data_IF_096640455266
#
_entry.id   IF_096640455266
#
_cell.length_a   1.000
_cell.length_b   1.000
_cell.length_c   1.000
_cell.angle_alpha   90.00
_cell.angle_beta   90.00
_cell.angle_gamma   90.00
#
_symmetry.space_group_name_H-M   'P 1'
#
loop_
_entity.id
_entity.type
_entity.pdbx_description
1 polymer ?
#
# COMPACT_ATOMS: atom_id res chain seq x y z
N UNK A 1 25.44 33.57 5.53
CA UNK A 1 24.79 32.77 6.56
C UNK A 1 24.83 31.65 5.72
N UNK A 2 25.06 30.54 5.55
CA UNK A 2 24.49 29.04 4.68
C UNK A 2 24.08 28.45 6.22
N UNK A 3 22.60 28.08 5.17
CA UNK A 3 21.49 27.24 5.95
C UNK A 3 21.97 25.80 6.02
N UNK A 4 21.98 25.43 7.24
CA UNK A 4 22.42 23.95 7.77
C UNK A 4 21.57 23.05 6.53
N UNK A 5 22.15 21.76 6.37
CA UNK A 5 21.69 20.64 5.88
C UNK A 5 20.06 20.01 6.28
N UNK A 6 20.37 19.98 7.53
CA UNK A 6 19.25 20.04 8.64
C UNK A 6 18.28 20.88 8.69
N UNK A 7 18.22 22.21 8.40
CA UNK A 7 17.04 22.89 7.95
C UNK A 7 16.03 22.84 7.14
N UNK A 8 16.62 22.24 5.85
CA UNK A 8 16.17 22.15 4.57
C UNK A 8 15.63 21.09 4.56
N UNK A 9 16.09 19.98 5.55
CA UNK A 9 15.40 18.73 5.21
C UNK A 9 13.94 19.00 6.51
N UNK A 10 14.11 19.83 7.61
CA UNK A 10 12.87 20.30 8.33
C UNK A 10 12.01 21.07 7.18
N UNK A 11 12.20 21.76 6.38
CA UNK A 11 11.48 22.08 5.75
C UNK A 11 10.56 21.51 4.76
N UNK A 12 11.42 20.54 4.17
CA UNK A 12 10.81 19.31 3.11
C UNK A 12 9.70 18.61 4.10
N UNK A 13 10.27 18.10 5.06
CA UNK A 13 9.38 17.52 6.06
C UNK A 13 8.19 17.74 6.05
N UNK A 14 8.18 19.61 6.63
CA UNK A 14 6.64 20.19 6.93
C UNK A 14 5.91 20.21 5.54
N UNK A 15 6.59 20.15 4.83
CA UNK A 15 5.69 20.30 3.15
C UNK A 15 5.16 19.31 2.98
N UNK A 16 6.13 17.81 2.88
CA UNK A 16 4.96 16.33 2.98
C UNK A 16 3.93 16.28 3.97
N UNK A 17 3.92 16.55 4.92
CA UNK A 17 2.55 16.47 5.88
C UNK A 17 1.95 17.33 5.80
N UNK A 18 2.33 18.83 5.03
CA UNK A 18 0.99 19.51 4.27
C UNK A 18 0.21 18.53 3.22
N UNK A 19 0.69 18.06 2.52
CA UNK A 19 0.44 17.30 1.26
C UNK A 19 -0.63 15.81 1.96
N UNK A 20 0.05 15.23 2.67
CA UNK A 20 -0.48 14.16 3.10
C UNK A 20 -1.53 14.45 3.83
N UNK A 21 -1.74 15.40 5.06
CA UNK A 21 -3.19 16.30 5.04
C UNK A 21 -3.92 16.27 4.71
N UNK A 22 -3.77 16.92 3.11
CA UNK A 22 -4.58 17.11 2.37
C UNK A 22 -5.47 16.15 1.66
N UNK A 23 -4.47 15.01 1.39
CA UNK A 23 -5.32 13.61 0.82
C UNK A 23 -5.95 13.44 2.25
N UNK A 24 -5.71 13.28 3.21
CA UNK A 24 -6.22 12.85 4.39
C UNK A 24 -7.47 13.27 4.15
N UNK A 25 -7.55 14.66 3.92
CA UNK A 25 -9.39 15.41 4.25
C UNK A 25 -9.56 15.29 2.92
N UNK A 26 -8.87 15.22 1.81
CA UNK A 26 -9.85 15.58 0.31
C UNK A 26 -10.64 13.87 -0.13
N UNK A 27 -9.80 12.44 0.82
CA UNK A 27 -10.12 11.09 0.19
C UNK A 27 -11.16 11.03 1.15
N UNK A 28 -10.93 11.48 2.34
CA UNK A 28 -11.92 11.54 3.61
C UNK A 28 -12.99 11.48 3.46
N UNK A 29 -13.15 13.10 2.66
CA UNK A 29 -14.03 13.40 2.25
C UNK A 29 -14.81 12.81 0.86
N UNK A 30 -14.20 12.92 0.23
CA UNK A 30 -14.58 11.80 -1.48
C UNK A 30 -15.43 10.86 -0.81
N UNK A 31 -14.58 10.16 0.19
CA UNK A 31 -15.20 8.39 0.72
C UNK A 31 -16.54 8.77 1.49
N UNK A 32 -16.32 10.32 2.55
CA UNK A 32 -17.72 10.14 3.12
C UNK A 32 -18.98 10.89 2.17
N UNK A 33 -18.88 11.61 1.35
CA UNK A 33 -19.78 11.89 -0.24
C UNK A 33 -20.03 10.70 -0.54
N UNK A 34 -19.13 9.72 -1.22
CA UNK A 34 -19.72 8.34 -1.51
C UNK A 34 -20.74 7.70 -0.61
N UNK A 35 -20.23 7.23 0.38
CA UNK A 35 -20.48 6.35 1.45
C UNK A 35 -22.06 7.14 1.36
N UNK A 36 -21.94 8.40 1.66
CA UNK A 36 -23.43 9.28 2.23
C UNK A 36 -24.16 9.07 0.67
N UNK A 37 -23.77 8.87 -0.54
CA UNK A 37 -24.68 8.73 -1.57
C UNK A 37 -25.01 6.90 -1.63
N UNK A 38 -24.31 6.22 -1.30
CA UNK A 38 -24.45 4.81 -1.06
C UNK A 38 -25.55 4.88 -0.18
N UNK A 39 -25.57 4.77 0.68
CA UNK A 39 -26.46 4.72 1.89
C UNK A 39 -27.97 5.45 1.68
N UNK A 40 -27.82 7.21 0.89
CA UNK A 40 -29.53 7.66 0.59
C UNK A 40 -29.77 7.75 -0.49
N UNK A 41 -29.28 7.82 -1.74
CA UNK A 41 -29.74 7.78 -2.59
C UNK A 41 -30.49 6.38 -3.56
N UNK A 42 -31.59 6.76 -3.51
CA UNK A 42 -32.44 5.36 -4.65
C UNK A 42 -31.40 5.24 -5.51
N UNK A 43 -31.31 5.81 -6.23
CA UNK A 43 -30.66 4.86 -7.77
C UNK A 43 -29.43 4.20 -7.55
N UNK A 44 -28.76 4.79 -6.12
CA UNK A 44 -27.39 3.80 -5.79
C UNK A 44 -28.02 2.47 -5.64
N UNK A 45 -29.12 2.56 -4.33
CA UNK A 45 -29.93 1.34 -3.39
C UNK A 45 -30.30 0.33 -4.75
N UNK A 46 -31.15 0.77 -6.02
CA UNK A 46 -31.85 0.46 -6.70
C UNK A 46 -31.03 -0.24 -7.86
N UNK A 47 -29.63 -0.32 -7.58
CA UNK A 47 -28.64 -0.66 -8.82
C UNK A 47 -28.16 -0.39 -9.95
N UNK A 48 -29.24 0.75 -10.16
CA UNK A 48 -28.93 1.38 -11.81
C UNK A 48 -27.17 1.89 -11.76
N UNK A 49 -26.60 2.44 -10.71
CA UNK A 49 -25.30 3.25 -11.04
C UNK A 49 -24.47 2.49 -9.61
N UNK A 50 -25.14 1.38 -8.97
CA UNK A 50 -23.91 1.00 -8.01
C UNK A 50 -22.73 0.46 -8.33
N UNK A 51 -22.57 -0.44 -9.38
CA UNK A 51 -21.09 -0.61 -9.93
C UNK A 51 -20.05 0.66 -10.37
N UNK A 52 -20.03 1.34 -10.69
CA UNK A 52 -19.44 2.40 -10.78
C UNK A 52 -18.93 3.16 -9.31
N UNK A 53 -20.29 3.46 -8.62
CA UNK A 53 -19.65 3.78 -7.33
C UNK A 53 -19.03 2.61 -6.42
N UNK A 54 -19.18 1.76 -6.31
CA UNK A 54 -18.59 0.24 -5.32
C UNK A 54 -16.87 0.22 -5.91
N UNK A 55 -17.07 0.45 -7.41
CA UNK A 55 -15.26 -0.12 -7.89
C UNK A 55 -14.94 1.61 -7.15
N UNK A 56 -15.53 2.49 -7.14
CA UNK A 56 -14.42 3.39 -6.77
C UNK A 56 -14.12 3.58 -5.04
N UNK A 57 -14.97 3.16 -4.16
CA UNK A 57 -14.79 2.92 -2.59
C UNK A 57 -13.66 1.90 -3.11
N UNK A 58 -13.99 0.47 -3.47
CA UNK A 58 -13.17 -0.37 -3.37
C UNK A 58 -11.49 0.13 -3.38
N UNK A 59 -11.11 1.16 -4.16
CA UNK A 59 -9.66 1.67 -4.55
C UNK A 59 -9.82 3.40 -3.88
N UNK A 60 -10.53 3.76 -3.38
CA UNK A 60 -10.26 5.04 -2.70
C UNK A 60 -9.90 4.55 -0.84
N UNK A 61 -10.89 4.02 -0.78
CA UNK A 61 -10.58 3.49 0.99
C UNK A 61 -9.32 2.84 1.12
N UNK A 62 -8.48 1.65 0.29
CA UNK A 62 -7.47 0.91 0.48
C UNK A 62 -6.18 2.37 0.62
N UNK A 63 -6.62 3.44 -0.54
CA UNK A 63 -5.80 4.67 -0.41
C UNK A 63 -5.34 5.54 0.62
N UNK A 64 -6.37 5.42 1.15
CA UNK A 64 -7.06 6.23 2.73
C UNK A 64 -6.36 5.88 3.60
N UNK A 65 -6.74 4.70 3.96
CA UNK A 65 -5.98 4.00 5.71
C UNK A 65 -4.42 3.88 5.45
N UNK A 66 -3.16 3.63 4.49
CA UNK A 66 -2.15 4.07 4.28
C UNK A 66 -1.60 5.41 5.23
N UNK A 67 -2.31 6.53 4.23
CA UNK A 67 -2.56 8.43 4.00
C UNK A 67 -2.70 8.33 5.65
N UNK A 68 -3.51 8.23 6.20
CA UNK A 68 -4.04 7.93 7.89
C UNK A 68 -2.93 7.98 8.43
N UNK A 69 -2.51 6.54 8.42
CA UNK A 69 -1.22 5.49 9.06
C UNK A 69 -0.01 7.15 8.92
N UNK A 70 0.38 7.07 7.73
CA UNK A 70 1.22 8.15 7.43
C UNK A 70 1.19 9.35 7.72
N UNK A 71 0.24 9.93 8.33
CA UNK A 71 -0.05 11.24 8.85
C UNK A 71 0.21 10.93 10.49
N UNK A 72 -0.54 10.27 10.79
CA UNK A 72 -0.72 10.17 12.05
C UNK A 72 0.94 9.54 12.91
N UNK A 73 1.79 8.81 11.68
CA UNK A 73 3.12 8.12 11.95
C UNK A 73 3.75 9.24 11.99
N UNK A 74 3.98 10.16 10.99
CA UNK A 74 4.54 11.25 10.98
C UNK A 74 5.45 12.04 12.17
N UNK A 75 4.47 12.17 13.23
CA UNK A 75 5.17 12.88 14.44
C UNK A 75 6.26 12.18 15.05
N UNK A 76 6.01 10.74 15.02
CA UNK A 76 6.99 10.25 15.73
C UNK A 76 8.13 9.11 14.48
N UNK A 77 7.70 9.28 13.64
CA UNK A 77 8.79 8.24 12.52
C UNK A 77 9.48 8.98 11.51
N UNK A 78 10.19 9.78 12.08
CA UNK A 78 11.60 11.12 10.93
C UNK A 78 11.65 10.22 9.61
N UNK A 79 11.43 9.21 8.81
CA UNK A 79 12.24 8.50 8.07
C UNK A 79 10.50 8.77 6.87
N UNK A 80 9.17 8.46 7.33
CA UNK A 80 8.42 7.91 6.94
C UNK A 80 8.13 8.98 5.22
N UNK A 81 7.86 8.50 4.43
CA UNK A 81 7.24 9.27 3.20
C UNK A 81 8.44 9.63 2.59
N UNK A 82 9.84 9.76 2.80
CA UNK A 82 10.33 10.37 1.97
C UNK A 82 11.71 8.34 1.71
N UNK A 83 11.15 7.47 2.07
CA UNK A 83 11.21 5.90 1.71
C UNK A 83 11.19 5.77 0.20
N UNK A 84 12.00 5.12 -0.64
CA UNK A 84 11.84 4.79 -1.87
C UNK A 84 9.94 4.26 -2.15
N UNK A 85 9.75 3.28 -1.21
CA UNK A 85 8.38 2.79 -0.96
C UNK A 85 7.50 3.70 -0.53
N UNK A 86 7.62 4.45 -0.41
CA UNK A 86 6.88 5.67 0.41
C UNK A 86 6.56 6.56 -1.46
N UNK A 87 7.51 6.85 -2.47
CA UNK A 87 7.22 7.55 -2.75
C UNK A 87 6.61 6.80 -4.34
N UNK A 88 7.10 5.05 -4.35
CA UNK A 88 6.20 4.28 -4.80
C UNK A 88 4.76 4.30 -4.80
N UNK A 89 4.90 4.02 -4.01
CA UNK A 89 3.05 4.21 -3.46
C UNK A 89 2.47 5.39 -3.72
N UNK A 90 3.01 6.60 -3.23
CA UNK A 90 2.48 8.03 -3.38
C UNK A 90 2.12 8.05 -5.34
N UNK A 91 2.98 7.52 -6.16
CA UNK A 91 3.05 7.47 -7.45
C UNK A 91 1.97 6.41 -7.84
N UNK A 92 2.28 5.28 -7.81
CA UNK A 92 0.80 4.34 -7.89
C UNK A 92 -0.14 5.18 -7.79
N UNK A 93 -0.72 5.24 -6.57
CA UNK A 93 -2.00 5.63 -5.80
C UNK A 93 -2.47 6.81 -6.43
N UNK A 94 -1.38 8.05 -6.62
CA UNK A 94 -1.94 9.28 -7.24
C UNK A 94 -2.32 8.93 -8.89
N UNK A 95 -1.72 7.94 -9.10
CA UNK A 95 -2.05 7.57 -10.56
C UNK A 95 -3.22 6.94 -10.39
N UNK A 96 -3.77 5.70 -10.01
CA UNK A 96 -5.00 5.36 -9.74
C UNK A 96 -6.05 6.08 -9.52
N UNK A 97 -5.83 7.18 -8.55
CA UNK A 97 -7.34 8.09 -7.92
C UNK A 97 -7.28 8.91 -9.18
N UNK A 98 -6.11 9.44 -10.28
CA UNK A 98 -6.91 10.39 -10.92
C UNK A 98 -7.28 9.10 -12.01
N UNK A 99 -7.04 8.37 -12.73
CA UNK A 99 -7.76 7.74 -13.59
C UNK A 99 -9.49 7.01 -12.68
N UNK A 100 -9.17 6.56 -11.84
CA UNK A 100 -10.90 6.37 -11.19
C UNK A 100 -11.50 7.40 -10.73
N UNK A 101 -10.90 8.91 -10.90
CA UNK A 101 -11.81 10.09 -9.96
C UNK A 101 -12.59 10.43 -11.69
N UNK A 102 -11.86 10.70 -12.60
CA UNK A 102 -12.15 10.85 -14.24
C UNK A 102 -13.08 9.98 -14.62
N UNK A 103 -12.77 8.40 -14.05
CA UNK A 103 -14.04 6.83 -14.46
C UNK A 103 -14.84 7.87 -14.35
N UNK A 104 -15.15 8.00 -12.66
CA UNK A 104 -16.76 8.11 -11.93
C UNK A 104 -17.09 9.13 -12.59
N UNK A 105 -16.50 9.98 -12.37
CA UNK A 105 -16.67 11.53 -13.35
C UNK A 105 -17.57 11.64 -14.76
N UNK A 106 -17.17 10.45 -15.71
CA UNK A 106 -17.10 10.06 -17.46
C UNK A 106 -18.74 9.54 -17.05
N UNK A 107 -18.33 8.69 -16.34
CA UNK A 107 -19.88 7.91 -16.10
C UNK A 107 -21.12 8.13 -15.50
N UNK A 108 -20.89 9.45 -14.30
CA UNK A 108 -21.61 9.85 -13.44
C UNK A 108 -22.42 11.00 -14.41
N UNK A 109 -21.84 11.65 -15.57
CA UNK A 109 -22.07 12.14 -16.34
C UNK A 109 -22.76 11.81 -17.16
N UNK A 110 -22.95 10.20 -17.99
CA UNK A 110 -23.84 10.07 -18.27
C UNK A 110 -25.10 9.46 -18.14
N UNK A 111 -25.32 9.42 -16.88
CA UNK A 111 -26.51 8.90 -16.23
C UNK A 111 -27.41 10.31 -15.73
N UNK A 112 -28.64 10.59 -15.94
CA UNK A 112 -29.72 11.78 -15.88
C UNK A 112 -30.00 11.82 -14.64
N UNK A 113 -29.88 13.35 -14.04
CA UNK A 113 -30.90 13.98 -13.71
C UNK A 113 -31.14 13.95 -12.13
N UNK A 114 -30.39 13.42 -11.17
CA UNK A 114 -30.52 13.04 -9.37
C UNK A 114 -29.48 14.49 -8.97
N UNK A 115 -30.02 14.51 -7.08
CA UNK A 115 -29.14 15.19 -6.39
C UNK A 115 -27.88 14.48 -6.18
N UNK A 116 -28.14 13.66 -6.29
CA UNK A 116 -26.66 12.19 -5.69
C UNK A 116 -25.63 12.07 -7.30
N UNK A 117 -26.17 12.49 -8.04
CA UNK A 117 -24.99 13.06 -9.54
C UNK A 117 -23.94 13.97 -9.29
N UNK A 118 -24.74 14.95 -8.56
CA UNK A 118 -23.69 16.25 -8.44
C UNK A 118 -22.56 15.63 -7.23
N UNK A 119 -23.11 15.35 -6.01
CA UNK A 119 -22.55 14.55 -5.33
C UNK A 119 -21.22 13.36 -5.64
N UNK A 120 -21.52 12.91 -6.39
CA UNK A 120 -20.50 12.10 -7.15
C UNK A 120 -19.92 12.38 -8.27
N UNK A 121 -20.26 13.34 -8.91
CA UNK A 121 -19.09 14.31 -9.61
C UNK A 121 -17.96 15.13 -8.55
N UNK A 122 -18.46 15.42 -7.56
CA UNK A 122 -17.86 16.26 -6.91
C UNK A 122 -16.93 15.34 -6.00
N UNK A 123 -17.34 14.26 -5.16
CA UNK A 123 -16.73 13.19 -5.01
C UNK A 123 -15.28 12.37 -6.11
N UNK A 124 -15.65 12.66 -7.43
CA UNK A 124 -15.22 12.09 -8.47
C UNK A 124 -13.64 13.36 -8.52
N UNK A 125 -14.16 14.57 -8.74
CA UNK A 125 -13.33 15.65 -8.72
C UNK A 125 -12.52 15.99 -7.41
N UNK A 126 -12.87 15.69 -6.07
CA UNK A 126 -12.10 15.24 -4.82
C UNK A 126 -10.93 14.21 -5.22
N UNK A 127 -11.40 13.14 -5.71
CA UNK A 127 -10.42 11.50 -5.95
C UNK A 127 -9.44 12.29 -6.75
N UNK A 128 -9.58 13.17 -7.92
CA UNK A 128 -8.41 13.33 -8.77
C UNK A 128 -7.90 14.44 -8.85
N UNK A 129 -8.37 15.72 -7.41
CA UNK A 129 -7.40 16.19 -6.57
C UNK A 129 -6.30 15.43 -5.65
N UNK A 130 -6.78 14.55 -4.87
CA UNK A 130 -6.33 13.79 -4.00
C UNK A 130 -5.10 13.01 -5.27
N UNK A 131 -4.90 12.37 -6.24
CA UNK A 131 -4.39 11.85 -7.42
C UNK A 131 -3.30 13.08 -7.63
N UNK A 132 -3.55 13.90 -7.73
CA UNK A 132 -2.84 15.13 -8.04
C UNK A 132 -1.55 15.31 -6.63
N UNK A 133 -2.22 15.64 -5.71
CA UNK A 133 -0.96 16.37 -4.20
C UNK A 133 -0.61 14.68 -3.89
N UNK A 134 -1.01 13.58 -4.56
CA UNK A 134 0.01 12.09 -4.44
C UNK A 134 0.79 12.45 -4.73
N UNK A 135 0.73 12.59 -6.21
CA UNK A 135 1.71 12.92 -8.03
C UNK A 135 2.45 13.77 -7.25
N UNK A 136 2.22 15.27 -6.66
CA UNK A 136 2.69 16.24 -5.81
C UNK A 136 3.88 15.85 -5.07
N UNK A 137 3.28 14.97 -3.64
CA UNK A 137 4.43 14.25 -3.01
C UNK A 137 5.35 13.44 -3.16
N UNK A 138 4.68 12.28 -4.39
CA UNK A 138 5.55 11.48 -5.05
C UNK A 138 6.66 12.47 -5.80
N UNK A 139 6.74 13.43 -6.13
CA UNK A 139 8.18 14.23 -7.01
C UNK A 139 9.41 14.88 -5.81
N UNK A 140 8.23 15.42 -4.90
CA UNK A 140 9.05 16.15 -3.54
C UNK A 140 9.93 15.24 -3.21
N UNK A 141 9.50 13.97 -2.90
CA UNK A 141 10.09 12.82 -2.10
C UNK A 141 11.17 12.72 -2.77
N UNK A 142 11.08 11.93 -4.53
CA UNK A 142 11.63 11.72 -5.31
C UNK A 142 12.82 12.46 -5.23
N UNK A 143 12.53 14.02 -5.28
CA UNK A 143 13.60 15.06 -5.51
C UNK A 143 14.52 15.45 -4.23
N UNK A 144 13.48 14.79 -2.86
CA UNK A 144 14.33 14.79 -1.55
C UNK A 144 15.53 14.02 -1.10
N UNK A 145 15.86 12.23 -1.93
CA UNK A 145 16.00 11.39 -1.63
C UNK A 145 17.79 11.92 -2.40
N UNK A 146 18.11 11.63 -1.30
CA UNK A 146 20.10 11.44 -1.54
C UNK A 146 20.12 10.40 -2.69
N UNK A 147 21.34 11.00 -3.56
CA UNK A 147 22.04 9.99 -4.67
C UNK A 147 22.57 9.00 -4.07
N UNK A 148 22.71 8.69 -3.22
CA UNK A 148 23.57 7.58 -2.54
C UNK A 148 22.30 6.33 -1.88
N UNK A 149 21.31 7.27 -2.00
CA UNK A 149 19.70 5.87 -1.87
C UNK A 149 18.94 6.01 -2.84
N UNK A 150 19.07 6.75 -3.49
CA UNK A 150 18.36 6.73 -5.13
C UNK A 150 18.46 5.43 -5.71
N UNK A 151 19.66 5.01 -5.38
CA UNK A 151 19.69 3.43 -5.66
C UNK A 151 19.72 2.37 -4.60
N UNK A 152 18.79 1.29 -5.05
CA UNK A 152 19.06 0.53 -4.03
C UNK A 152 20.07 -0.39 -5.20
N UNK A 153 21.83 -0.31 -4.59
CA UNK A 153 22.69 -0.87 -5.11
C UNK A 153 21.94 -2.50 -5.32
N UNK A 154 22.17 -3.01 -6.33
CA UNK A 154 21.73 -4.79 -5.66
C UNK A 154 22.96 -5.34 -5.44
N UNK A 155 22.95 -5.40 -4.10
CA UNK A 155 23.75 -5.83 -2.76
C UNK A 155 24.98 -6.62 -3.67
N UNK A 156 26.08 -5.93 -4.52
CA UNK A 156 26.76 -6.80 -5.48
C UNK A 156 27.21 -7.93 -4.38
N UNK A 157 26.87 -8.85 -4.66
CA UNK A 157 27.18 -10.25 -3.99
C UNK A 157 28.45 -10.64 -3.66
N UNK A 158 29.00 -9.99 -2.57
CA UNK A 158 30.24 -10.17 -2.47
C UNK A 158 31.24 -11.11 -3.17
N UNK A 159 31.48 -11.46 -3.98
CA UNK A 159 32.37 -12.36 -4.74
C UNK A 159 32.88 -13.44 -3.83
N UNK A 160 32.40 -14.38 -3.57
CA UNK A 160 32.51 -15.26 -2.34
C UNK A 160 34.28 -15.52 -2.72
N UNK A 161 35.13 -14.92 -1.98
CA UNK A 161 36.68 -14.81 -2.21
C UNK A 161 37.19 -16.80 -2.45
N UNK A 162 37.18 -17.06 -3.32
CA UNK A 162 37.61 -18.73 -3.40
C UNK A 162 38.56 -18.57 -2.23
N UNK A 163 38.17 -19.82 -1.88
CA UNK A 163 39.35 -20.41 -0.70
C UNK A 163 40.31 -20.22 -1.17
N UNK A 164 41.64 -19.42 -0.73
CA UNK A 164 43.01 -19.49 -1.11
C UNK A 164 43.46 -20.33 -0.53
N UNK A 165 43.78 -21.74 -1.38
CA UNK A 165 43.99 -22.57 -1.21
C UNK A 165 46.03 -22.68 -0.70
N UNK A 166 45.71 -22.94 0.98
CA UNK A 166 47.24 -22.90 1.15
C UNK A 166 48.09 -24.22 0.80
N UNK A 167 48.88 -24.12 -0.37
CA UNK A 167 49.59 -24.72 -0.87
C UNK A 167 50.63 -25.24 0.25
N UNK A 168 50.31 -25.82 1.38
CA UNK A 168 51.60 -26.44 1.93
C UNK A 168 52.99 -26.68 1.42
N UNK A 169 53.84 -25.85 1.92
CA UNK A 169 55.37 -26.72 1.01
C UNK A 169 55.35 -27.55 1.96
N UNK A 170 55.66 -29.10 1.40
CA UNK A 170 56.94 -30.00 2.28
C UNK A 170 58.05 -29.44 1.88
N UNK A 171 58.19 -29.44 3.40
CA UNK A 171 59.40 -28.93 3.49
C UNK A 171 60.39 -30.80 3.72
N UNK A 172 61.44 -30.83 3.15
CA UNK A 172 62.08 -32.58 3.45
C UNK A 172 63.45 -32.22 4.50
N UNK A 173 63.19 -33.22 5.65
CA UNK A 173 63.99 -32.66 6.88
C UNK A 173 65.84 -33.10 6.40
N UNK A 174 66.26 -32.44 7.10
CA UNK A 174 67.79 -32.16 7.34
C UNK A 174 68.31 -32.41 9.14
N UNK A 175 69.06 -33.13 9.29
CA UNK A 175 69.50 -33.56 10.34
C UNK A 175 70.78 -32.50 10.80
N UNK A 176 70.89 -31.78 12.13
CA UNK A 176 72.36 -31.78 12.67
C UNK A 176 72.35 -30.49 13.64
N UNK A 177 72.52 -31.47 14.81
CA UNK A 177 72.97 -30.65 16.36
C UNK A 177 72.89 -29.85 16.89
N UNK A 178 72.54 -29.92 18.44
CA UNK A 178 72.73 -29.16 19.12
C UNK A 178 73.53 -27.79 19.25
N UNK A 179 73.31 -26.55 20.27
CA UNK A 179 73.66 -26.19 20.99
C UNK A 179 72.76 -25.12 22.24
N UNK A 180 72.20 -25.35 23.02
CA UNK A 180 71.99 -24.66 24.71
C UNK A 180 71.44 -23.05 24.90
N UNK A 181 70.02 -23.23 25.39
CA UNK A 181 69.70 -22.08 26.41
C UNK A 181 69.50 -21.03 26.37
N UNK A 182 68.89 -20.10 27.12
CA UNK A 182 67.24 -19.95 28.21
C UNK A 182 66.92 -18.81 27.75
N UNK A 183 65.66 -18.75 28.24
CA UNK A 183 64.32 -17.95 29.05
C UNK A 183 64.37 -16.73 28.26
N UNK A 184 62.68 -16.83 28.00
CA UNK A 184 61.32 -15.53 28.43
C UNK A 184 60.29 -16.36 28.14
N UNK A 185 60.13 -16.24 29.45
CA UNK A 185 58.15 -16.21 29.59
C UNK A 185 57.58 -15.33 29.71
N UNK A 186 56.54 -15.43 28.57
CA UNK A 186 54.91 -14.73 29.18
C UNK A 186 53.68 -15.59 29.24
N UNK A 187 52.99 -16.40 29.61
CA UNK A 187 51.26 -15.70 30.60
C UNK A 187 50.58 -15.04 29.23
N UNK A 188 49.73 -15.74 28.86
CA UNK A 188 48.44 -16.21 29.69
C UNK A 188 47.71 -16.76 28.80
N UNK A 189 46.56 -17.66 29.77
CA UNK A 189 45.34 -18.56 29.54
C UNK A 189 44.26 -17.34 28.62
N UNK A 190 42.59 -17.82 29.18
CA UNK A 190 42.59 -19.44 28.45
C UNK A 190 40.98 -18.96 27.54
N UNK A 191 40.72 -20.00 26.93
CA UNK A 191 39.39 -20.76 27.45
C UNK A 191 38.15 -20.44 25.93
N UNK A 192 37.18 -21.01 25.55
CA UNK A 192 36.64 -22.44 25.44
C UNK A 192 35.53 -21.99 24.68
N UNK A 193 35.15 -23.16 24.00
CA UNK A 193 33.91 -23.94 24.21
C UNK A 193 32.94 -22.46 23.10
N UNK A 194 31.25 -23.04 22.06
CA UNK A 194 31.75 -24.45 21.60
C UNK A 194 30.87 -24.11 20.30
N UNK A 195 30.59 -25.21 19.58
CA UNK A 195 29.42 -25.35 18.85
C UNK A 195 27.86 -25.74 19.72
N UNK A 196 27.09 -24.98 18.50
CA UNK A 196 25.92 -26.27 18.91
C UNK A 196 25.34 -25.22 17.54
N UNK A 197 24.94 -25.87 16.31
CA UNK A 197 23.81 -26.62 15.62
C UNK A 197 22.85 -27.04 16.30
N UNK A 198 21.09 -26.61 15.88
CA UNK A 198 20.96 -27.79 14.75
C UNK A 198 19.89 -27.04 14.36
N UNK A 199 19.63 -26.98 13.10
CA UNK A 199 18.54 -26.76 11.83
C UNK A 199 16.87 -27.10 12.82
N UNK A 200 15.87 -26.55 12.59
CA UNK A 200 14.90 -26.81 12.62
C UNK A 200 13.44 -26.37 11.20
N UNK A 201 13.38 -27.67 10.46
CA UNK A 201 12.68 -27.66 9.36
C UNK A 201 11.47 -27.44 10.34
N UNK A 202 10.13 -26.92 9.55
CA UNK A 202 8.92 -27.30 9.91
C UNK A 202 7.83 -26.62 8.47
N UNK A 203 8.22 -27.58 6.95
CA UNK A 203 7.51 -27.77 5.98
C UNK A 203 6.19 -28.28 6.93
N UNK A 204 4.83 -27.56 6.73
CA UNK A 204 3.73 -27.79 7.05
C UNK A 204 2.62 -27.55 5.81
N UNK A 205 2.64 -28.76 5.48
CA UNK A 205 1.70 -29.22 4.45
C UNK A 205 -0.05 -28.90 4.87
N UNK A 206 -0.40 -28.63 4.48
CA UNK A 206 -2.35 -28.78 5.03
C UNK A 206 -2.77 -28.71 3.67
N UNK A 207 -3.01 -30.22 2.56
CA UNK A 207 -3.97 -31.16 2.44
C UNK A 207 -4.59 -31.06 3.12
N UNK A 208 -6.13 -30.49 2.48
CA UNK A 208 -7.29 -30.76 3.15
C UNK A 208 -8.89 -30.47 2.27
N UNK A 209 -8.54 -31.39 1.51
CA UNK A 209 -9.90 -31.32 0.33
C UNK A 209 -10.39 -32.42 1.58
N UNK A 210 -12.18 -32.26 1.74
CA UNK A 210 -12.81 -33.45 1.06
C UNK A 210 -13.89 -32.73 0.42
N UNK A 211 -14.54 -33.47 -0.80
CA UNK A 211 -15.55 -33.07 -1.36
C UNK A 211 -16.76 -33.62 -0.13
N UNK A 212 -17.37 -32.98 0.20
CA UNK A 212 -19.12 -33.45 0.45
C UNK A 212 -20.48 -32.69 -0.19
N UNK A 213 -20.71 -33.60 -1.28
CA UNK A 213 -21.82 -33.61 -1.70
C UNK A 213 -23.32 -33.33 -0.71
N UNK A 214 -24.07 -32.45 -1.70
CA UNK A 214 -25.46 -32.60 -0.85
C UNK A 214 -26.26 -31.98 -1.83
N UNK A 215 -26.71 -32.60 -2.82
CA UNK A 215 -27.65 -33.03 -3.67
C UNK A 215 -29.34 -32.64 -2.53
N UNK A 216 -29.76 -31.72 -2.51
CA UNK A 216 -31.33 -31.77 -2.35
C UNK A 216 -31.99 -31.06 -3.04
N UNK A 217 -32.78 -31.13 -4.00
CA UNK A 217 -33.86 -30.98 -4.86
C UNK A 217 -34.78 -30.96 -3.69
N UNK A 218 -35.91 -30.06 -3.81
CA UNK A 218 -37.29 -30.46 -4.50
C UNK A 218 -38.17 -29.26 -4.98
N UNK A 219 -38.72 -30.00 -6.05
CA UNK A 219 -39.47 -28.95 -6.81
C UNK A 219 -40.77 -29.32 -5.98
N UNK A 220 -41.44 -28.56 -6.12
CA UNK A 220 -43.10 -28.09 -6.01
C UNK A 220 -44.08 -27.14 -6.04
N UNK A 221 -44.56 -26.06 -6.94
CA UNK A 221 -45.88 -25.82 -6.83
C UNK A 221 -46.46 -25.17 -5.95
N UNK A 222 -46.87 -23.78 -6.89
CA UNK A 222 -48.11 -23.32 -6.85
C UNK A 222 -47.98 -22.45 -7.42
N UNK A 223 -49.01 -22.19 -8.79
CA UNK A 223 -49.83 -21.33 -9.64
C UNK A 223 -50.60 -20.50 -8.34
N UNK A 224 -50.63 -18.86 -8.59
CA UNK A 224 -51.76 -18.31 -8.67
C UNK A 224 -52.21 -17.22 -9.29
N UNK A 225 -52.75 -16.94 -10.18
CA UNK A 225 -53.14 -15.96 -11.41
C UNK A 225 -54.13 -14.94 -10.34
N UNK A 226 -53.93 -13.67 -11.30
CA UNK A 226 -55.02 -12.41 -11.42
C UNK A 226 -55.55 -11.76 -9.90
N UNK A 227 -55.31 -10.71 -10.12
CA UNK A 227 -56.55 -9.44 -9.79
C UNK A 227 -56.00 -8.27 -10.14
N UNK A 228 -56.85 -8.60 -11.33
CA UNK A 228 -57.27 -6.82 -12.09
C UNK A 228 -58.09 -6.10 -10.69
N UNK A 229 -57.60 -4.83 -10.73
CA UNK A 229 -58.55 -3.70 -10.12
C UNK A 229 -57.87 -2.17 -10.32
N UNK A 230 -58.35 -1.50 -11.98
CA UNK A 230 -58.73 -0.42 -12.18
C UNK A 230 -58.43 0.92 -11.88
N UNK A 231 -58.10 1.54 -13.21
CA UNK A 231 -57.71 3.20 -13.10
C UNK A 231 -58.56 4.10 -13.20
N UNK A 232 -58.64 4.90 -11.98
CA UNK A 232 -59.39 6.28 -11.79
C UNK A 232 -58.51 6.96 -10.69
N UNK A 233 -58.12 8.37 -11.42
CA UNK A 233 -59.36 9.39 -11.63
C UNK A 233 -58.43 10.72 -12.28
N UNK A 234 -58.76 11.44 -13.48
CA UNK A 234 -58.38 12.81 -13.61
C UNK A 234 -58.94 13.46 -12.90
N UNK A 235 -57.82 14.20 -12.81
CA UNK A 235 -57.34 15.93 -11.81
C UNK A 235 -57.61 17.03 -12.68
N UNK A 236 -58.55 17.70 -12.51
CA UNK A 236 -59.02 18.95 -13.65
C UNK A 236 -58.48 20.21 -13.02
N UNK A 237 -57.45 20.91 -13.15
CA UNK A 237 -56.95 21.91 -13.06
C UNK A 237 -58.03 22.96 -13.88
N UNK A 238 -58.68 24.17 -13.48
CA UNK A 238 -59.13 25.01 -13.53
C UNK A 238 -58.11 26.35 -14.05
N UNK A 239 -58.08 27.07 -15.08
CA UNK A 239 -57.78 27.94 -15.71
C UNK A 239 -58.13 28.95 -14.86
N UNK A 240 -57.04 29.95 -14.40
CA UNK A 240 -57.13 31.48 -13.95
C UNK A 240 -56.10 32.40 -14.03
#
# INVERSE_FOLDING_TARGET
>A
MKTTRIDQNRKKRKKSRFFFLLNVITEGLATGLVLYCTFTASCVLGNEVSGPVYIFLLFIFPAFIPDLYYYLLTPKLHTLGIDPLGVMFNFIIGVLCILIGVSLIMVIISFCGFYAQFLLVIAGALSVCSGVFHLMNACMCHKAIPKSERYYKPRRSKPKKAPKDKKKEAKPAKKGKAEKKPDKKVENKPDKKAEKKPEKKSDKKTDKKPDKKSEKKPEKKAEKPEKKTKPKSAEKCPEK
#
